data_IF_992590673920
#
_entry.id   IF_992590673920
#
_cell.length_a   1.000
_cell.length_b   1.000
_cell.length_c   1.000
_cell.angle_alpha   90.00
_cell.angle_beta   90.00
_cell.angle_gamma   90.00
#
_symmetry.space_group_name_H-M   'P 1'
#
loop_
_entity.id
_entity.type
_entity.pdbx_description
1 polymer ?
#
# COMPACT_ATOMS: atom_id res chain seq x y z
N UNK A 1 -19.24 16.43 -8.53
CA UNK A 1 -19.69 16.91 -9.85
C UNK A 1 -18.80 18.27 -10.34
N UNK A 2 -18.80 19.01 -9.74
CA UNK A 2 -17.73 20.33 -9.30
C UNK A 2 -16.80 20.05 -10.20
N UNK A 3 -15.89 19.65 -9.40
CA UNK A 3 -14.32 19.02 -9.90
C UNK A 3 -14.36 18.11 -10.81
N UNK A 4 -15.66 17.07 -11.09
CA UNK A 4 -14.99 16.79 -12.69
C UNK A 4 -15.49 16.84 -14.10
N UNK A 5 -16.53 18.25 -13.53
CA UNK A 5 -16.77 19.28 -14.58
C UNK A 5 -15.76 20.31 -15.40
N UNK A 6 -14.83 20.40 -14.27
CA UNK A 6 -13.33 21.15 -14.50
C UNK A 6 -12.69 20.60 -14.98
N UNK A 7 -12.14 19.39 -14.41
CA UNK A 7 -11.51 18.34 -14.66
C UNK A 7 -11.77 17.45 -15.87
N UNK A 8 -10.93 17.17 -16.83
CA UNK A 8 -11.66 16.30 -18.21
C UNK A 8 -11.64 14.72 -17.69
N UNK A 9 -12.06 13.63 -18.53
CA UNK A 9 -12.63 12.25 -18.47
C UNK A 9 -11.05 11.50 -18.12
N UNK A 10 -10.58 12.52 -19.07
CA UNK A 10 -8.60 12.06 -18.92
C UNK A 10 -7.49 12.00 -17.69
N UNK A 11 -8.23 12.69 -16.76
CA UNK A 11 -7.60 13.25 -15.42
C UNK A 11 -8.17 12.59 -13.86
N UNK A 12 -7.43 11.52 -13.57
CA UNK A 12 -7.88 10.65 -12.75
C UNK A 12 -8.35 11.56 -11.53
N UNK A 13 -9.26 11.58 -10.46
CA UNK A 13 -9.70 12.10 -9.23
C UNK A 13 -9.53 11.20 -7.93
N UNK A 14 -8.46 11.47 -7.23
CA UNK A 14 -8.15 10.66 -5.69
C UNK A 14 -8.87 11.27 -4.51
N UNK A 15 -9.63 10.87 -3.86
CA UNK A 15 -10.45 11.33 -2.66
C UNK A 15 -9.67 10.76 -1.53
N UNK A 16 -9.34 11.43 -0.34
CA UNK A 16 -8.83 10.92 0.62
C UNK A 16 -9.79 10.93 1.84
N UNK A 17 -10.29 10.02 2.37
CA UNK A 17 -10.70 9.51 3.64
C UNK A 17 -10.91 9.31 4.49
N UNK A 18 -11.31 9.86 5.68
CA UNK A 18 -11.16 8.76 7.25
C UNK A 18 -12.31 7.70 7.02
N UNK A 19 -11.74 6.65 7.07
CA UNK A 19 -12.56 5.37 6.81
C UNK A 19 -13.13 4.87 8.42
N UNK A 20 -12.65 5.70 9.47
CA UNK A 20 -13.19 5.37 10.95
C UNK A 20 -12.82 6.93 11.89
N UNK A 21 -13.25 7.30 12.97
CA UNK A 21 -12.90 8.24 13.45
C UNK A 21 -12.22 7.42 15.11
N UNK A 22 -12.51 6.32 15.42
CA UNK A 22 -12.12 5.20 15.93
C UNK A 22 -12.74 6.20 17.82
N UNK A 23 -13.89 7.09 16.98
CA UNK A 23 -14.79 7.44 18.82
C UNK A 23 -15.87 7.29 18.53
N UNK A 24 -16.68 7.12 19.90
CA UNK A 24 -17.88 6.78 19.99
C UNK A 24 -18.81 7.54 19.07
N UNK A 25 -19.89 7.25 18.58
CA UNK A 25 -20.93 8.08 17.36
C UNK A 25 -19.77 8.75 16.42
N UNK A 26 -18.59 8.62 16.09
CA UNK A 26 -17.88 8.81 14.75
C UNK A 26 -18.13 7.95 13.55
N UNK A 27 -17.55 7.87 12.22
CA UNK A 27 -18.00 7.38 10.96
C UNK A 27 -17.62 5.93 10.90
N UNK A 28 -18.85 5.03 10.79
CA UNK A 28 -18.85 3.75 10.87
C UNK A 28 -18.31 3.33 9.46
N UNK A 29 -18.25 1.68 9.68
CA UNK A 29 -17.99 1.08 7.91
C UNK A 29 -19.53 1.38 7.40
N UNK A 30 -20.23 1.56 7.99
CA UNK A 30 -21.64 1.35 7.03
C UNK A 30 -21.32 2.76 6.40
N UNK A 31 -20.90 4.07 7.14
CA UNK A 31 -21.21 5.29 6.64
C UNK A 31 -20.25 5.19 5.52
N UNK A 32 -18.79 5.32 5.85
CA UNK A 32 -17.81 4.97 4.81
C UNK A 32 -18.15 3.97 3.46
N UNK A 33 -19.01 3.23 3.62
CA UNK A 33 -19.30 2.30 2.52
C UNK A 33 -20.17 2.95 1.56
N UNK A 34 -21.15 3.45 2.30
CA UNK A 34 -22.15 4.89 1.43
C UNK A 34 -21.41 5.86 0.71
N UNK A 35 -20.60 6.63 1.73
CA UNK A 35 -19.82 7.63 1.03
C UNK A 35 -18.85 7.08 -0.10
N UNK A 36 -18.23 6.79 -0.18
CA UNK A 36 -17.82 5.13 -1.41
C UNK A 36 -18.12 5.16 -2.17
N UNK A 37 -19.55 4.48 -2.42
CA UNK A 37 -20.52 4.53 -3.63
C UNK A 37 -20.88 5.85 -3.81
N UNK A 38 -21.15 6.93 -3.10
CA UNK A 38 -21.22 8.20 -3.24
C UNK A 38 -20.49 8.58 -4.69
N UNK A 39 -19.18 8.60 -3.87
CA UNK A 39 -17.88 9.21 -4.84
C UNK A 39 -17.78 8.40 -5.92
N UNK A 40 -17.89 7.12 -5.81
CA UNK A 40 -18.12 5.92 -7.17
C UNK A 40 -18.83 6.65 -8.49
N UNK A 41 -20.18 7.28 -7.73
CA UNK A 41 -21.14 7.47 -8.60
C UNK A 41 -21.10 8.51 -9.25
N UNK A 42 -20.43 9.34 -8.46
CA UNK A 42 -20.25 11.15 -8.78
C UNK A 42 -18.94 11.28 -9.91
N UNK A 43 -17.73 9.91 -10.21
CA UNK A 43 -16.62 9.85 -11.14
C UNK A 43 -15.85 10.29 -10.30
N UNK A 44 -15.81 9.40 -8.96
CA UNK A 44 -14.17 9.75 -8.24
C UNK A 44 -13.57 7.83 -8.74
N UNK A 45 -12.13 8.22 -9.28
CA UNK A 45 -11.64 7.24 -9.89
C UNK A 45 -10.95 5.98 -8.72
N UNK A 46 -10.65 7.10 -7.76
CA UNK A 46 -9.78 6.31 -6.25
C UNK A 46 -9.87 7.00 -5.32
N UNK A 47 -9.93 6.09 -4.54
CA UNK A 47 -10.64 6.18 -2.78
C UNK A 47 -8.78 6.19 -1.84
N UNK A 48 -7.82 7.62 -1.65
CA UNK A 48 -7.14 7.12 -0.21
C UNK A 48 -7.58 6.82 0.73
N UNK A 49 -7.79 5.70 1.44
CA UNK A 49 -7.83 5.60 2.78
C UNK A 49 -7.07 5.69 3.72
N UNK A 50 -7.30 6.20 5.03
CA UNK A 50 -7.03 6.88 5.68
C UNK A 50 -8.06 6.62 6.82
N UNK A 51 -7.60 6.42 8.28
CA UNK A 51 -8.43 6.56 9.68
C UNK A 51 -7.46 7.56 10.57
N UNK A 52 -8.62 7.99 11.57
CA UNK A 52 -8.55 8.62 12.14
C UNK A 52 -8.32 10.43 12.09
N UNK A 53 -7.54 11.10 13.25
CA UNK A 53 -7.39 12.65 13.22
C UNK A 53 -8.37 13.78 12.63
N UNK A 54 -9.50 12.77 13.26
CA UNK A 54 -10.84 13.95 12.76
C UNK A 54 -11.60 14.61 13.99
N UNK A 55 -11.32 14.01 15.44
CA UNK A 55 -11.92 14.15 16.44
C UNK A 55 -10.43 14.25 17.45
N UNK A 56 -11.28 14.77 18.78
CA UNK A 56 -9.92 15.01 19.98
C UNK A 56 -9.93 13.49 20.63
N UNK A 57 -10.82 13.03 20.89
CA UNK A 57 -11.55 11.93 21.64
C UNK A 57 -11.26 10.61 20.83
N UNK A 58 -10.33 10.80 20.02
CA UNK A 58 -9.55 9.14 19.11
C UNK A 58 -9.41 8.32 20.28
N UNK A 59 -9.41 6.80 20.21
CA UNK A 59 -8.65 5.91 20.32
C UNK A 59 -8.29 4.74 19.02
N UNK A 60 -7.13 5.25 18.80
CA UNK A 60 -6.98 4.27 17.26
C UNK A 60 -6.36 3.33 17.61
N UNK A 61 -6.37 1.80 17.04
CA UNK A 61 -6.22 0.66 17.91
C UNK A 61 -4.66 0.86 16.32
N UNK A 62 -3.75 0.91 16.81
CA UNK A 62 -2.71 1.25 15.56
C UNK A 62 -2.03 -0.26 15.52
N UNK A 63 -1.05 -0.51 14.60
CA UNK A 63 -0.83 -1.76 14.04
C UNK A 63 0.20 -1.82 12.77
N UNK A 64 0.59 -2.61 12.84
CA UNK A 64 1.01 -3.07 10.97
C UNK A 64 0.30 -3.82 10.12
N UNK A 65 0.21 -2.41 9.27
CA UNK A 65 -0.83 -2.57 8.34
C UNK A 65 -2.26 -2.27 8.68
N UNK A 66 -2.24 -1.29 9.87
CA UNK A 66 -3.79 -1.20 10.55
C UNK A 66 -5.06 -0.40 9.36
N UNK A 67 -4.60 0.12 8.70
CA UNK A 67 -5.81 0.81 7.76
C UNK A 67 -5.98 -0.30 6.79
N UNK A 68 -5.23 -1.02 6.36
CA UNK A 68 -5.45 -2.44 5.28
C UNK A 68 -7.29 -2.71 5.18
N UNK A 69 -7.50 -3.19 6.49
CA UNK A 69 -8.73 -3.68 6.56
C UNK A 69 -9.88 -2.46 5.70
N UNK A 70 -10.02 -1.55 5.88
CA UNK A 70 -10.56 -0.43 5.44
C UNK A 70 -10.41 0.01 3.87
N UNK A 71 -9.38 -0.71 3.24
CA UNK A 71 -9.35 -0.48 2.21
C UNK A 71 -9.40 -1.55 1.20
N UNK A 72 -9.35 -2.55 2.12
CA UNK A 72 -9.96 -4.25 1.71
C UNK A 72 -11.55 -4.19 1.65
N UNK A 73 -12.38 -3.58 2.65
CA UNK A 73 -13.70 -3.61 2.91
C UNK A 73 -14.38 -2.17 1.22
N UNK A 74 -13.54 -1.14 1.29
CA UNK A 74 -14.11 -0.66 0.49
C UNK A 74 -13.85 -0.85 -0.37
N UNK A 75 -12.98 -1.32 -1.02
CA UNK A 75 -12.00 -2.08 -2.93
C UNK A 75 -13.80 -3.07 -3.16
N UNK A 76 -13.66 -4.07 -1.90
CA UNK A 76 -13.93 -5.43 -2.56
C UNK A 76 -16.05 -4.93 -2.14
N UNK A 77 -16.27 -4.14 -1.77
CA UNK A 77 -17.54 -4.22 -1.46
C UNK A 77 -18.19 -2.65 -2.36
N UNK A 78 -17.32 -1.71 -2.17
CA UNK A 78 -18.21 -0.69 -2.57
C UNK A 78 -17.87 -0.37 -4.23
N UNK A 79 -16.78 -1.45 -5.28
CA UNK A 79 -16.44 -1.67 -5.96
C UNK A 79 -15.58 -0.46 -6.44
N UNK A 80 -14.76 -0.06 -5.60
CA UNK A 80 -14.06 1.08 -6.47
C UNK A 80 -12.70 1.09 -6.10
N UNK A 81 -11.51 1.40 -6.57
CA UNK A 81 -9.97 1.31 -6.34
C UNK A 81 -9.39 2.18 -5.65
N UNK A 82 -8.89 1.41 -4.36
CA UNK A 82 -8.57 2.26 -3.23
C UNK A 82 -7.18 2.04 -3.41
N UNK A 83 -6.30 2.80 -2.46
CA UNK A 83 -4.94 3.42 -2.09
C UNK A 83 -4.81 3.26 -0.50
N UNK A 84 -4.09 2.05 -0.15
CA UNK A 84 -4.25 1.87 1.43
C UNK A 84 -2.96 2.39 2.03
N UNK A 85 -2.47 2.50 3.13
CA UNK A 85 -1.69 3.03 3.66
C UNK A 85 -1.39 2.09 5.57
N UNK A 86 -0.71 2.74 6.39
CA UNK A 86 -0.80 2.38 7.77
C UNK A 86 0.08 1.58 7.95
N UNK A 87 1.51 1.86 8.56
CA UNK A 87 2.85 1.45 8.68
C UNK A 87 3.01 0.03 8.70
N UNK A 88 2.80 0.47 6.41
CA UNK A 88 3.62 -0.36 5.56
C UNK A 88 5.07 -0.34 5.43
N UNK A 89 5.87 -1.36 6.03
CA UNK A 89 7.15 -1.09 6.28
C UNK A 89 8.31 -1.58 5.12
N UNK A 90 7.56 -3.04 4.94
CA UNK A 90 8.47 -3.53 3.81
C UNK A 90 7.75 -4.39 2.44
N UNK A 91 8.41 -4.93 1.40
CA UNK A 91 8.11 -5.34 0.37
C UNK A 91 7.10 -6.55 0.29
N UNK A 92 7.46 -7.25 1.66
CA UNK A 92 6.17 -8.47 1.73
C UNK A 92 5.03 -7.97 2.11
N UNK A 93 5.35 -7.23 2.69
CA UNK A 93 4.00 -6.84 3.23
C UNK A 93 2.80 -6.07 2.00
N UNK A 94 3.59 -5.45 1.19
CA UNK A 94 3.40 -4.85 -0.38
C UNK A 94 2.74 -5.77 -1.14
N UNK A 95 3.57 -6.51 -1.53
CA UNK A 95 3.20 -7.78 -1.96
C UNK A 95 1.55 -8.18 -1.37
N UNK A 96 1.85 -8.78 -0.17
CA UNK A 96 0.30 -9.43 0.26
C UNK A 96 -1.13 -8.19 -0.05
N UNK A 97 -0.71 -7.07 0.31
CA UNK A 97 -2.20 -6.43 0.15
C UNK A 97 -2.24 -6.19 -1.05
N UNK A 98 -1.47 -6.29 -2.50
CA UNK A 98 -1.40 -5.82 -3.44
C UNK A 98 -2.13 -7.43 -4.49
N UNK A 99 -1.12 -8.35 -4.03
CA UNK A 99 -1.97 -10.19 -4.47
C UNK A 99 -3.31 -10.67 -3.94
N UNK A 100 -3.18 -10.54 -2.93
CA UNK A 100 -4.43 -10.50 -2.07
C UNK A 100 -5.62 -9.61 -2.49
N UNK A 101 -5.61 -8.33 -3.47
CA UNK A 101 -6.83 -7.90 -3.85
C UNK A 101 -7.28 -7.05 -2.86
N UNK A 102 -6.12 -7.02 -1.88
CA UNK A 102 -6.88 -5.71 -0.63
C UNK A 102 -6.99 -4.07 -0.80
N UNK A 103 -5.61 -4.02 -1.80
CA UNK A 103 -5.90 -2.20 -2.34
C UNK A 103 -5.08 -2.56 -3.54
N UNK A 104 -5.44 -1.62 -4.20
CA UNK A 104 -4.81 -1.01 -5.73
C UNK A 104 -3.61 -1.12 -5.92
N UNK A 105 -3.07 0.41 -4.66
CA UNK A 105 -2.08 0.75 -4.82
C UNK A 105 -1.36 1.27 -3.01
N UNK A 106 -0.43 0.97 -2.77
CA UNK A 106 0.19 1.29 -1.57
C UNK A 106 0.90 2.67 -1.44
N UNK A 107 0.23 3.41 -0.25
CA UNK A 107 1.03 4.94 -0.67
C UNK A 107 1.90 4.69 1.38
N UNK A 108 3.21 4.99 1.12
CA UNK A 108 4.15 4.96 1.65
C UNK A 108 4.90 6.44 2.16
N UNK A 109 4.87 6.73 3.48
CA UNK A 109 4.89 7.78 3.94
C UNK A 109 6.76 7.57 4.70
N UNK A 110 6.81 7.36 6.03
CA UNK A 110 7.87 7.17 6.58
C UNK A 110 8.70 6.44 5.83
N UNK A 111 8.76 5.26 5.53
CA UNK A 111 9.47 4.17 4.55
C UNK A 111 10.62 4.69 3.82
N UNK A 112 9.44 5.84 2.92
CA UNK A 112 10.29 7.03 2.09
C UNK A 112 11.40 7.65 2.72
N UNK A 113 11.09 8.63 3.58
CA UNK A 113 11.96 9.58 4.54
C UNK A 113 13.27 8.70 5.15
N UNK A 114 12.71 7.77 4.96
CA UNK A 114 13.91 6.58 5.96
C UNK A 114 14.98 6.41 5.03
N UNK A 115 14.26 5.86 3.58
CA UNK A 115 15.08 4.99 2.31
C UNK A 115 14.33 5.70 1.52
N UNK A 116 14.94 7.02 0.58
CA UNK A 116 14.55 7.33 -0.67
C UNK A 116 14.36 6.72 -1.83
N UNK A 117 15.36 4.89 -1.40
CA UNK A 117 15.45 4.17 -2.96
C UNK A 117 14.56 3.06 -2.44
N UNK A 118 14.14 2.70 -1.61
CA UNK A 118 13.31 1.67 -1.21
C UNK A 118 12.43 1.13 -2.53
N UNK A 119 12.40 1.77 -3.35
CA UNK A 119 11.47 1.45 -4.20
C UNK A 119 12.02 0.33 -4.96
N UNK A 120 13.30 0.93 -5.90
CA UNK A 120 14.37 0.57 -6.49
C UNK A 120 15.38 -0.43 -5.49
N UNK A 121 15.51 -0.81 -4.50
CA UNK A 121 16.01 -1.86 -3.66
C UNK A 121 15.28 -2.92 -3.90
N UNK A 122 13.64 -2.54 -4.16
CA UNK A 122 12.59 -3.52 -3.71
C UNK A 122 12.55 -4.26 -4.82
N UNK A 123 12.49 -3.31 -6.00
CA UNK A 123 12.95 -3.81 -7.77
C UNK A 123 14.52 -4.64 -8.15
N UNK A 124 14.84 -4.36 -7.53
CA UNK A 124 16.65 -5.02 -7.54
C UNK A 124 16.26 -6.57 -6.69
N UNK A 125 15.47 -6.40 -5.43
CA UNK A 125 15.28 -7.59 -4.61
C UNK A 125 14.20 -8.64 -5.02
N UNK A 126 13.61 -8.24 -6.18
CA UNK A 126 12.38 -9.02 -7.02
C UNK A 126 12.86 -8.99 -8.41
N UNK A 127 13.97 -8.37 -7.96
CA UNK A 127 14.68 -9.32 -10.00
C UNK A 127 13.89 -8.32 -10.80
N UNK A 128 13.30 -7.16 -10.74
CA UNK A 128 12.40 -6.41 -12.01
C UNK A 128 13.87 -5.03 -12.28
N UNK A 129 13.47 -4.93 -13.75
CA UNK A 129 14.85 -3.98 -14.20
C UNK A 129 14.40 -2.99 -13.65
N UNK A 130 14.94 -2.39 -13.48
CA UNK A 130 15.21 -0.59 -12.90
C UNK A 130 15.22 0.43 -13.84
N UNK A 131 14.22 0.96 -14.56
CA UNK A 131 13.86 2.43 -15.62
C UNK A 131 14.10 3.15 -15.47
N UNK A 132 14.26 4.01 -15.84
CA UNK A 132 13.78 5.41 -15.83
C UNK A 132 15.12 6.37 -15.20
N UNK A 133 16.32 5.54 -14.36
CA UNK A 133 17.48 5.98 -13.94
C UNK A 133 18.00 7.52 -14.77
N UNK A 134 18.47 8.77 -13.77
CA UNK A 134 19.31 9.40 -14.35
C UNK A 134 20.53 9.14 -14.83
N UNK A 135 21.10 9.20 -15.85
CA UNK A 135 22.89 8.70 -16.27
C UNK A 135 23.57 8.83 -15.80
N UNK A 136 23.77 9.85 -14.11
CA UNK A 136 24.82 9.98 -13.25
C UNK A 136 24.40 8.94 -12.47
N UNK A 137 23.02 8.22 -12.37
CA UNK A 137 23.12 6.85 -11.08
C UNK A 137 22.75 5.73 -11.63
N UNK A 138 23.17 5.33 -13.05
CA UNK A 138 23.35 3.86 -13.69
C UNK A 138 24.61 3.44 -12.66
N UNK A 139 25.59 4.01 -12.47
CA UNK A 139 26.53 3.55 -11.99
C UNK A 139 26.65 2.68 -10.66
N UNK A 140 25.45 2.73 -10.37
CA UNK A 140 25.18 2.37 -8.85
C UNK A 140 24.05 0.99 -8.92
N UNK A 141 23.54 1.08 -10.47
CA UNK A 141 22.83 -0.19 -10.63
C UNK A 141 23.00 -1.74 -10.64
N UNK A 142 24.25 -1.85 -11.42
CA UNK A 142 25.00 -3.15 -10.82
C UNK A 142 25.19 -3.60 -9.64
N UNK A 143 26.76 -2.59 -9.16
CA UNK A 143 26.29 -3.02 -7.34
C UNK A 143 24.92 -3.36 -6.75
N UNK A 144 24.31 -2.50 -7.07
CA UNK A 144 22.54 -2.88 -6.06
C UNK A 144 21.97 -3.99 -6.48
N UNK A 145 22.05 -4.44 -7.83
CA UNK A 145 21.44 -5.82 -8.36
C UNK A 145 22.27 -6.71 -7.21
N UNK A 146 23.56 -7.01 -7.59
CA UNK A 146 24.56 -8.11 -7.01
C UNK A 146 24.25 -7.90 -5.57
N UNK A 147 24.38 -6.98 -5.30
CA UNK A 147 23.82 -7.11 -3.48
C UNK A 147 22.58 -7.48 -2.79
N UNK A 148 21.62 -7.04 -3.88
CA UNK A 148 19.95 -8.14 -3.63
C UNK A 148 20.03 -9.16 -3.69
N UNK A 149 20.55 -9.52 -4.53
CA UNK A 149 20.69 -11.13 -5.18
C UNK A 149 21.48 -12.02 -4.20
N UNK A 150 22.54 -11.54 -4.01
CA UNK A 150 23.49 -12.02 -2.71
C UNK A 150 23.07 -12.31 -1.57
N UNK A 151 21.88 -11.50 -1.07
CA UNK A 151 21.05 -11.19 0.05
C UNK A 151 20.14 -12.04 -0.26
N UNK A 152 19.41 -12.13 -1.11
CA UNK A 152 18.41 -13.03 -1.56
C UNK A 152 18.20 -14.44 -1.42
N UNK A 153 19.64 -14.94 -2.00
CA UNK A 153 20.35 -16.38 -1.80
C UNK A 153 20.90 -16.76 -0.78
N UNK A 154 21.06 -15.72 0.11
CA UNK A 154 21.63 -16.13 1.44
C UNK A 154 20.16 -16.61 2.43
N UNK A 155 19.03 -15.36 2.28
CA UNK A 155 18.00 -16.19 3.10
C UNK A 155 17.35 -17.22 2.63
N UNK A 156 17.38 -17.26 1.09
CA UNK A 156 17.13 -18.50 0.71
C UNK A 156 17.56 -20.36 1.18
N UNK A 157 18.78 -19.62 1.56
CA UNK A 157 20.03 -21.13 2.33
C UNK A 157 19.59 -21.24 3.60
N UNK A 158 19.31 -20.14 4.49
CA UNK A 158 19.37 -19.85 5.54
C UNK A 158 17.29 -20.69 5.76
N UNK A 159 16.46 -20.28 4.85
CA UNK A 159 15.03 -20.91 5.29
C UNK A 159 15.22 -22.44 4.60
N UNK A 160 16.07 -22.72 3.82
CA UNK A 160 16.57 -24.41 3.54
C UNK A 160 16.84 -24.90 4.90
N UNK A 161 17.60 -24.31 5.63
CA UNK A 161 18.56 -24.85 7.01
C UNK A 161 17.47 -25.07 8.01
N UNK A 162 16.33 -24.26 7.98
CA UNK A 162 15.47 -24.11 9.04
C UNK A 162 14.07 -25.44 8.81
N UNK A 163 13.88 -25.47 7.25
CA UNK A 163 13.12 -26.72 7.52
C UNK A 163 13.08 -27.96 8.30
N UNK A 164 12.27 -28.34 9.09
CA UNK A 164 12.20 -29.49 9.58
C UNK A 164 12.59 -30.92 8.76
N UNK A 165 13.39 -31.15 8.66
CA UNK A 165 13.67 -32.88 7.87
C UNK A 165 12.70 -33.52 8.00
N UNK A 166 11.73 -33.86 6.87
CA UNK A 166 10.02 -35.05 6.83
C UNK A 166 11.09 -36.03 7.19
N UNK A 167 10.72 -36.66 8.38
CA UNK A 167 11.03 -37.90 8.40
C UNK A 167 10.35 -39.30 7.46
N UNK A 168 10.66 -39.35 6.79
CA UNK A 168 10.32 -40.56 6.03
C UNK A 168 10.63 -41.75 6.72
N UNK A 169 9.34 -42.08 6.75
CA UNK A 169 8.77 -43.05 7.69
C UNK A 169 7.90 -44.02 6.34
#
# INVERSE_FOLDING_TARGET
TAIRETFTSEKPISVRISATDWAENGITEEDVLYISSVFKSVGVDIINVSTGNTVSNEAPKTGRMWQVPFSDTIKNTAQIPTITAGIITDIDQINTIILNGKADLVALGKPLLLDPYFVRKAQAYENFEVKDIPKSYERGIAPLYSLQQTERKQLEKMKRKLKPKSNKN
#
